data_IF_846852306446
#
_entry.id   IF_846852306446
#
_cell.length_a   1.000
_cell.length_b   1.000
_cell.length_c   1.000
_cell.angle_alpha   90.00
_cell.angle_beta   90.00
_cell.angle_gamma   90.00
#
_symmetry.space_group_name_H-M   'P 1'
#
loop_
_entity.id
_entity.type
_entity.pdbx_description
1 polymer ?
#
# COMPACT_ATOMS: atom_id res chain seq x y z
N UNK A 1 -50.01 4.33 34.70
CA UNK A 1 -49.98 3.72 33.04
C UNK A 1 -48.95 4.60 33.05
N UNK A 2 -47.91 4.58 32.48
CA UNK A 2 -46.55 5.04 32.29
C UNK A 2 -46.65 4.93 30.79
N UNK A 3 -47.11 6.65 30.32
CA UNK A 3 -46.94 6.32 28.75
C UNK A 3 -45.09 6.84 28.65
N UNK A 4 -44.53 5.91 28.81
CA UNK A 4 -42.53 6.51 28.07
C UNK A 4 -42.45 7.11 26.71
N UNK A 5 -42.79 8.58 26.23
CA UNK A 5 -42.74 9.46 25.70
C UNK A 5 -41.22 8.90 24.57
N UNK A 6 -41.27 7.74 23.64
CA UNK A 6 -39.80 7.75 23.31
C UNK A 6 -40.53 8.88 21.83
N UNK A 7 -39.12 10.11 22.22
CA UNK A 7 -38.65 10.60 21.84
C UNK A 7 -37.97 10.08 20.66
N UNK A 8 -38.69 9.99 18.77
CA UNK A 8 -37.81 9.64 18.05
C UNK A 8 -36.49 10.46 17.71
N UNK A 9 -35.56 9.99 18.05
CA UNK A 9 -34.11 11.07 18.06
C UNK A 9 -33.66 10.48 15.64
N UNK A 10 -33.84 11.62 15.85
CA UNK A 10 -33.18 12.16 14.50
C UNK A 10 -33.26 11.21 12.89
N UNK A 11 -34.50 11.47 12.30
CA UNK A 11 -34.80 10.51 11.36
C UNK A 11 -33.45 11.14 9.59
N UNK A 12 -33.05 12.53 9.87
CA UNK A 12 -32.31 12.80 9.16
C UNK A 12 -30.75 12.16 9.01
N UNK A 13 -29.79 11.35 10.00
CA UNK A 13 -28.90 10.44 9.79
C UNK A 13 -28.98 8.97 9.70
N UNK A 14 -30.67 8.64 9.26
CA UNK A 14 -30.93 7.45 8.35
C UNK A 14 -30.70 7.72 6.72
N UNK A 15 -31.55 8.44 6.31
CA UNK A 15 -31.80 9.02 5.32
C UNK A 15 -30.70 8.95 4.28
N UNK A 16 -29.31 9.99 5.30
CA UNK A 16 -28.38 9.91 4.49
C UNK A 16 -27.61 8.81 4.10
N UNK A 17 -28.07 8.10 4.72
CA UNK A 17 -26.62 6.83 4.94
C UNK A 17 -27.44 5.54 4.11
N UNK A 18 -28.45 6.02 3.54
CA UNK A 18 -29.07 5.06 2.52
C UNK A 18 -28.94 5.46 0.70
N UNK A 19 -28.87 7.29 0.78
CA UNK A 19 -28.06 7.93 -0.21
C UNK A 19 -26.54 7.33 -0.52
N UNK A 20 -26.03 7.74 0.73
CA UNK A 20 -24.60 7.13 0.65
C UNK A 20 -24.18 5.72 0.03
N UNK A 21 -25.23 4.78 0.18
CA UNK A 21 -24.76 3.52 0.37
C UNK A 21 -24.65 2.99 -1.07
N UNK A 22 -25.49 3.75 -1.88
CA UNK A 22 -26.19 3.03 -3.64
C UNK A 22 -24.43 3.92 -4.37
N UNK A 23 -24.01 5.22 -3.94
CA UNK A 23 -22.54 5.17 -4.24
C UNK A 23 -21.55 5.59 -3.79
N UNK A 24 -21.29 4.96 -2.54
CA UNK A 24 -20.07 4.35 -1.34
C UNK A 24 -20.14 3.05 -1.95
N UNK A 25 -20.74 2.45 -2.31
CA UNK A 25 -20.15 0.64 -2.43
C UNK A 25 -19.28 0.63 -3.45
N UNK A 26 -18.92 1.48 -4.47
CA UNK A 26 -18.53 1.02 -5.46
C UNK A 26 -17.64 2.11 -5.14
N UNK A 27 -17.24 3.07 -4.54
CA UNK A 27 -15.93 4.16 -4.21
C UNK A 27 -15.47 3.23 -3.56
N UNK A 28 -15.56 2.30 -2.15
CA UNK A 28 -15.68 2.18 -0.98
C UNK A 28 -14.36 0.60 -1.72
N UNK A 29 -15.16 0.30 -2.77
CA UNK A 29 -14.50 -1.08 -3.98
C UNK A 29 -13.61 -0.17 -4.31
N UNK A 30 -13.31 0.61 -4.93
CA UNK A 30 -12.41 1.23 -5.53
C UNK A 30 -10.98 1.82 -5.13
N UNK A 31 -11.52 2.07 -3.54
CA UNK A 31 -10.59 2.69 -2.85
C UNK A 31 -9.56 1.41 -1.95
N UNK A 32 -10.53 0.13 -1.59
CA UNK A 32 -10.02 -1.06 -1.34
C UNK A 32 -8.92 -1.56 -2.19
N UNK A 33 -9.53 -1.54 -4.19
CA UNK A 33 -8.91 -2.21 -5.02
C UNK A 33 -7.62 -1.57 -4.88
N UNK A 34 -7.61 -0.07 -5.40
CA UNK A 34 -6.23 0.74 -5.33
C UNK A 34 -5.61 0.41 -4.02
N UNK A 35 -5.67 0.35 -3.01
CA UNK A 35 -5.01 0.14 -1.86
C UNK A 35 -4.20 -1.16 -2.02
N UNK A 36 -4.76 -1.89 -1.99
CA UNK A 36 -4.60 -3.54 -2.52
C UNK A 36 -3.40 -3.83 -3.63
N UNK A 37 -3.72 -3.03 -5.00
CA UNK A 37 -2.42 -2.95 -5.87
C UNK A 37 -1.63 -1.94 -5.62
N UNK A 38 -1.50 -1.06 -4.60
CA UNK A 38 -0.78 -0.05 -3.83
C UNK A 38 0.52 -1.17 -3.03
N UNK A 39 -0.16 -1.87 -2.19
CA UNK A 39 0.46 -2.61 -1.18
C UNK A 39 1.15 -3.92 -1.94
N UNK A 40 0.45 -4.48 -3.09
CA UNK A 40 0.93 -5.56 -4.24
C UNK A 40 2.12 -4.83 -4.80
N UNK A 41 1.98 -3.25 -5.51
CA UNK A 41 3.01 -2.79 -6.27
C UNK A 41 4.34 -3.13 -4.91
N UNK A 42 4.18 -2.40 -3.66
CA UNK A 42 4.81 -2.46 -2.43
C UNK A 42 5.92 -3.57 -2.30
N UNK A 43 5.22 -4.62 -2.11
CA UNK A 43 5.92 -5.92 -1.90
C UNK A 43 6.26 -6.76 -3.45
N UNK A 44 5.95 -6.25 -4.78
CA UNK A 44 6.56 -6.39 -5.67
C UNK A 44 7.37 -5.72 -5.97
N UNK A 45 7.75 -4.58 -5.90
CA UNK A 45 9.26 -3.83 -5.66
C UNK A 45 10.32 -3.95 -4.96
N UNK A 46 10.15 -4.40 -3.94
CA UNK A 46 10.72 -5.10 -3.18
C UNK A 46 11.26 -6.72 -3.16
N UNK A 47 10.20 -7.32 -3.89
CA UNK A 47 10.82 -8.98 -4.08
C UNK A 47 11.47 -8.54 -5.86
N UNK A 48 11.63 -7.37 -6.58
CA UNK A 48 12.00 -7.36 -7.84
C UNK A 48 13.86 -7.01 -7.04
N UNK A 49 13.63 -6.03 -6.37
CA UNK A 49 15.08 -5.56 -5.97
C UNK A 49 15.73 -6.89 -5.02
N UNK A 50 15.38 -7.44 -4.10
CA UNK A 50 16.22 -8.38 -4.05
C UNK A 50 15.92 -9.63 -4.64
N UNK A 51 15.28 -9.91 -5.87
CA UNK A 51 15.80 -10.87 -6.74
C UNK A 51 17.12 -9.98 -7.95
N UNK A 52 16.94 -9.00 -8.20
CA UNK A 52 17.74 -7.90 -8.84
C UNK A 52 19.28 -7.90 -8.20
N UNK A 53 19.52 -7.37 -6.71
CA UNK A 53 20.23 -7.61 -6.04
C UNK A 53 21.52 -9.31 -6.22
N UNK A 54 21.05 -10.52 -6.32
CA UNK A 54 20.76 -11.27 -6.36
C UNK A 54 21.55 -11.73 -7.84
N UNK A 55 21.43 -10.97 -8.87
CA UNK A 55 22.22 -10.79 -10.19
C UNK A 55 23.22 -9.97 -9.79
N UNK A 56 24.30 -11.03 -9.88
CA UNK A 56 26.04 -10.24 -9.09
C UNK A 56 25.87 -9.53 -9.71
N UNK A 57 26.02 -7.96 -9.18
CA UNK A 57 26.78 -6.45 -9.99
C UNK A 57 28.37 -7.82 -10.68
N UNK A 58 28.59 -7.73 -11.85
CA UNK A 58 30.06 -7.38 -11.95
C UNK A 58 30.46 -5.88 -11.43
N UNK A 59 30.61 -5.81 -10.03
CA UNK A 59 31.72 -5.59 -9.61
C UNK A 59 32.54 -6.37 -9.04
N UNK A 60 33.37 -6.84 -10.56
CA UNK A 60 34.76 -7.19 -10.44
C UNK A 60 35.29 -5.47 -10.17
N UNK A 61 35.69 -5.74 -8.56
CA UNK A 61 36.62 -4.79 -8.12
C UNK A 61 37.13 -3.65 -8.92
N UNK A 62 36.32 -2.87 -9.34
CA UNK A 62 36.31 -1.00 -9.67
C UNK A 62 36.11 0.11 -8.59
N UNK A 63 36.38 -0.28 -7.29
CA UNK A 63 35.90 0.63 -6.68
C UNK A 63 37.43 0.84 -5.82
N UNK A 64 38.21 0.74 -6.63
CA UNK A 64 39.64 1.92 -5.61
C UNK A 64 40.15 2.17 -7.60
N UNK A 65 39.93 3.19 -7.79
CA UNK A 65 41.38 3.77 -9.12
C UNK A 65 42.74 3.74 -7.98
N UNK A 66 42.95 2.66 -7.62
CA UNK A 66 44.85 2.58 -6.85
C UNK A 66 45.12 0.87 -7.28
N UNK A 67 45.66 0.85 -8.63
CA UNK A 67 46.59 -0.44 -8.68
C UNK A 67 47.21 -0.85 -7.87
N UNK A 68 46.81 -1.90 -6.64
CA UNK A 68 47.94 -2.91 -5.99
C UNK A 68 48.61 -3.35 -7.03
N UNK A 69 49.83 -2.53 -6.94
CA UNK A 69 50.47 -3.61 -7.86
C UNK A 69 51.32 -4.97 -6.86
N UNK A 70 51.26 -6.07 -7.51
CA UNK A 70 52.06 -7.19 -6.61
C UNK A 70 52.87 -6.66 -7.10
N UNK A 71 54.22 -6.17 -6.32
CA UNK A 71 55.39 -6.08 -6.35
C UNK A 71 55.96 -7.48 -6.11
N UNK A 72 56.44 -8.06 -7.70
CA UNK A 72 57.79 -9.42 -7.24
C UNK A 72 58.48 -9.29 -8.58
N UNK A 73 59.37 -9.01 -7.51
CA UNK A 73 61.06 -8.97 -7.74
C UNK A 73 61.23 -10.51 -8.46
#
# INVERSE_FOLDING_TARGET
MSTTSRTPETPLRAESRWRSSWYGQPVVWLGIGLFAASIAGCIWLIVVSARYDDQPLPTDGRVFGVPVQPDSR
#
